data_IF_688029915737
#
_entry.id   IF_688029915737
#
_cell.length_a   1.000
_cell.length_b   1.000
_cell.length_c   1.000
_cell.angle_alpha   90.00
_cell.angle_beta   90.00
_cell.angle_gamma   90.00
#
_symmetry.space_group_name_H-M   'P 1'
#
loop_
_entity.id
_entity.type
_entity.pdbx_description
1 polymer ?
#
# COMPACT_ATOMS: atom_id res chain seq x y z
N UNK A 1 -4.24 13.50 -11.89
CA UNK A 1 -3.33 12.01 -12.30
C UNK A 1 -2.36 11.47 -11.55
N UNK A 2 -1.66 12.58 -11.72
CA UNK A 2 -0.06 12.00 -11.33
C UNK A 2 0.14 11.77 -10.12
N UNK A 3 -0.91 12.73 -8.75
CA UNK A 3 -1.25 12.74 -7.58
C UNK A 3 -1.77 11.70 -7.09
N UNK A 4 -3.22 11.04 -7.82
CA UNK A 4 -3.52 9.74 -7.40
C UNK A 4 -2.79 8.73 -7.62
N UNK A 5 -2.11 8.58 -8.74
CA UNK A 5 -1.14 7.58 -8.87
C UNK A 5 -0.22 7.84 -7.79
N UNK A 6 0.87 8.48 -7.75
CA UNK A 6 1.67 8.70 -6.53
C UNK A 6 1.32 8.03 -5.15
N UNK A 7 -0.04 8.79 -4.64
CA UNK A 7 -0.78 8.37 -3.39
C UNK A 7 -1.37 6.73 -3.64
N UNK A 8 -1.33 6.52 -4.26
CA UNK A 8 -2.11 4.72 -4.76
C UNK A 8 -2.31 3.79 -3.74
N UNK A 9 -3.84 3.93 -3.79
CA UNK A 9 -4.74 3.10 -2.90
C UNK A 9 -4.53 1.96 -3.08
N UNK A 10 -3.81 0.81 -1.87
CA UNK A 10 -3.40 -0.01 -1.94
C UNK A 10 -4.64 -0.89 -0.85
N UNK A 11 -5.41 -1.76 -1.63
CA UNK A 11 -6.31 -2.25 -0.76
C UNK A 11 -5.95 -3.61 -0.48
N UNK A 12 -5.23 -4.30 -0.98
CA UNK A 12 -4.48 -5.69 -1.11
C UNK A 12 -2.66 -5.49 -0.94
N UNK A 13 -2.01 -5.43 -0.15
CA UNK A 13 -0.47 -5.07 -0.15
C UNK A 13 0.24 -6.17 -0.36
N UNK A 14 -0.17 -7.46 -1.36
CA UNK A 14 0.26 -8.50 -1.85
C UNK A 14 2.09 -8.82 -1.49
N UNK A 15 2.78 -8.06 -2.13
CA UNK A 15 4.50 -7.65 -1.88
C UNK A 15 4.56 -7.65 -0.50
N UNK A 16 3.73 -7.02 0.48
CA UNK A 16 4.31 -6.45 1.69
C UNK A 16 3.66 -8.21 2.26
N UNK A 17 2.54 -8.80 2.19
CA UNK A 17 1.94 -9.93 2.59
C UNK A 17 3.48 -10.91 2.42
N UNK A 18 3.31 -11.22 0.91
CA UNK A 18 4.49 -12.13 0.44
C UNK A 18 6.15 -12.04 1.22
N UNK A 19 6.18 -10.99 1.19
CA UNK A 19 7.90 -10.75 2.34
C UNK A 19 7.74 -10.81 3.67
N UNK A 20 6.67 -10.86 4.36
CA UNK A 20 6.08 -11.05 5.38
C UNK A 20 5.91 -12.38 5.73
N UNK A 21 5.33 -13.52 4.69
CA UNK A 21 5.38 -14.69 4.84
C UNK A 21 6.79 -15.29 4.79
N UNK A 22 7.77 -14.66 3.76
CA UNK A 22 8.73 -15.20 3.65
C UNK A 22 9.98 -15.02 4.64
N UNK A 23 9.85 -13.73 5.53
CA UNK A 23 10.03 -13.87 6.89
C UNK A 23 9.94 -14.70 7.70
N UNK A 24 9.02 -15.27 7.46
CA UNK A 24 8.52 -16.29 8.60
C UNK A 24 7.31 -15.75 9.63
N UNK A 25 6.78 -14.60 9.52
CA UNK A 25 6.04 -13.93 9.81
C UNK A 25 4.88 -14.42 10.73
N UNK A 26 4.28 -14.80 12.02
CA UNK A 26 3.34 -15.68 12.64
C UNK A 26 1.87 -14.89 11.95
N UNK A 27 1.96 -14.35 11.45
CA UNK A 27 0.66 -13.38 10.92
C UNK A 27 0.87 -12.18 9.85
N UNK A 28 1.39 -12.84 8.29
CA UNK A 28 1.55 -11.88 7.33
C UNK A 28 0.51 -10.70 6.90
N UNK A 29 -0.81 -11.21 7.45
CA UNK A 29 -2.02 -10.44 6.53
C UNK A 29 -2.18 -8.98 7.83
N UNK A 30 -1.50 -9.28 8.78
CA UNK A 30 -1.92 -8.46 9.92
C UNK A 30 -1.23 -6.91 9.43
N UNK A 31 -0.26 -6.86 8.43
CA UNK A 31 0.29 -5.36 7.94
C UNK A 31 -1.16 -4.90 6.97
N UNK A 32 -1.95 -5.27 6.93
CA UNK A 32 -3.22 -4.90 5.82
C UNK A 32 -4.23 -4.04 6.46
N UNK A 33 -4.79 -3.88 7.46
CA UNK A 33 -5.62 -2.95 7.90
C UNK A 33 -4.33 -1.72 7.78
N UNK A 34 -3.01 -1.30 8.57
CA UNK A 34 -2.24 -0.52 8.85
C UNK A 34 -2.25 0.30 6.98
N UNK A 35 -1.74 -0.48 6.33
CA UNK A 35 -1.21 -0.04 4.65
C UNK A 35 -2.39 0.46 4.22
N UNK A 36 -4.02 0.34 4.75
CA UNK A 36 -5.39 0.41 3.98
C UNK A 36 -5.59 1.92 4.61
N UNK A 37 -5.20 2.02 5.70
CA UNK A 37 -5.65 2.92 6.41
C UNK A 37 -4.35 4.06 6.16
N UNK A 38 -3.44 4.11 6.07
CA UNK A 38 -2.07 5.09 5.53
C UNK A 38 -2.24 5.37 4.07
N UNK A 39 -2.43 4.16 3.35
CA UNK A 39 -2.50 4.52 1.86
C UNK A 39 -4.29 5.39 1.49
N UNK A 40 -5.08 5.44 2.44
CA UNK A 40 -6.40 5.78 2.33
C UNK A 40 -5.98 7.50 2.91
N UNK A 41 -5.38 7.94 4.02
CA UNK A 41 -4.81 9.20 4.47
C UNK A 41 -4.06 9.44 3.75
N UNK A 42 -3.17 9.03 2.50
CA UNK A 42 -2.28 9.74 1.48
C UNK A 42 -3.14 9.62 0.21
N UNK A 43 -3.89 9.38 -0.10
CA UNK A 43 -4.81 9.66 -1.08
C UNK A 43 -6.23 11.03 -0.89
N UNK A 44 -6.26 10.67 0.62
CA UNK A 44 -6.90 12.00 0.70
C UNK A 44 -6.53 13.49 0.78
N UNK A 45 -5.25 13.16 1.10
CA UNK A 45 -4.07 14.29 1.56
C UNK A 45 -3.81 14.69 -0.26
N UNK A 46 -3.18 13.90 -0.85
CA UNK A 46 -2.96 13.77 -2.41
C UNK A 46 -4.64 14.75 -2.97
N UNK A 47 -5.91 14.50 -2.92
CA UNK A 47 -6.88 14.11 -4.01
C UNK A 47 -7.63 16.22 -2.69
N UNK A 48 -7.22 16.53 -1.38
CA UNK A 48 -7.05 17.55 -0.92
C UNK A 48 -6.01 18.80 -2.01
N UNK A 49 -5.10 18.30 -1.55
CA UNK A 49 -4.07 19.25 -2.74
C UNK A 49 -3.96 19.55 -3.75
N UNK A 50 -4.77 18.73 -4.71
CA UNK A 50 -5.11 18.49 -6.03
C UNK A 50 -6.34 19.33 -6.18
N UNK A 51 -7.39 19.15 -5.26
CA UNK A 51 -8.95 20.07 -5.48
C UNK A 51 -8.68 21.49 -5.22
N UNK A 52 -7.45 21.90 -4.26
CA UNK A 52 -7.19 23.28 -4.10
C UNK A 52 -6.10 23.81 -5.24
N UNK A 53 -5.34 22.56 -5.63
CA UNK A 53 -4.67 23.53 -7.25
C UNK A 53 -5.67 23.81 -8.50
N UNK A 54 -6.78 22.77 -8.45
CA UNK A 54 -7.76 22.94 -9.47
C UNK A 54 -8.83 23.59 -8.81
N UNK A 55 -8.97 24.17 -8.18
CA UNK A 55 -10.03 25.12 -7.38
C UNK A 55 -11.50 24.22 -7.34
N UNK A 56 -11.23 22.97 -7.51
CA UNK A 56 -12.64 22.56 -7.29
C UNK A 56 -13.41 22.78 -5.95
N UNK A 57 -14.39 22.96 -6.44
CA UNK A 57 -15.58 23.44 -5.45
C UNK A 57 -15.86 22.20 -4.48
N UNK A 58 -15.69 22.14 -3.63
CA UNK A 58 -15.76 21.06 -2.23
C UNK A 58 -17.05 22.08 -1.95
N UNK A 59 -17.99 22.59 -2.18
CA UNK A 59 -19.32 22.70 -1.76
C UNK A 59 -20.11 22.04 -1.93
N UNK A 60 -20.05 20.81 -2.97
CA UNK A 60 -20.62 19.77 -3.05
C UNK A 60 -21.40 18.81 -2.02
N UNK A 61 -22.51 19.00 -1.27
CA UNK A 61 -22.74 18.51 -0.11
C UNK A 61 -22.51 16.73 -0.11
N UNK A 62 -22.59 16.27 -1.53
CA UNK A 62 -22.62 15.22 -1.41
C UNK A 62 -20.88 14.34 -1.11
N UNK A 63 -20.25 15.19 -2.16
CA UNK A 63 -18.87 14.88 -1.77
C UNK A 63 -18.20 15.44 -0.51
N UNK A 64 -18.34 16.46 0.13
CA UNK A 64 -18.47 16.75 1.20
C UNK A 64 -18.58 15.64 2.25
N UNK A 65 -19.63 14.74 2.04
CA UNK A 65 -20.15 14.02 3.12
C UNK A 65 -19.40 12.55 3.01
N UNK A 66 -19.49 12.31 1.66
CA UNK A 66 -18.62 11.35 1.73
C UNK A 66 -17.37 10.89 2.04
N UNK A 67 -16.37 12.53 1.67
CA UNK A 67 -15.00 12.63 2.44
C UNK A 67 -15.09 12.64 4.10
N UNK A 68 -15.66 13.16 4.37
CA UNK A 68 -16.59 13.57 6.37
C UNK A 68 -16.69 11.83 6.81
N UNK A 69 -17.84 10.81 6.10
CA UNK A 69 -17.63 9.69 6.27
C UNK A 69 -16.61 8.77 6.28
N UNK A 70 -15.67 8.80 5.36
CA UNK A 70 -13.89 8.06 5.03
C UNK A 70 -13.34 8.58 6.63
N UNK A 71 -13.26 9.80 6.58
CA UNK A 71 -12.34 10.55 7.66
C UNK A 71 -12.73 9.92 9.14
N UNK A 72 -14.30 10.15 9.08
CA UNK A 72 -15.04 9.66 10.21
C UNK A 72 -14.96 8.35 10.45
N UNK A 73 -14.92 6.99 9.67
CA UNK A 73 -14.80 5.53 9.22
C UNK A 73 -12.93 5.90 9.80
N UNK A 74 -11.51 6.21 9.24
CA UNK A 74 -10.58 5.82 9.65
C UNK A 74 -10.39 6.30 10.84
N UNK A 75 -10.81 7.82 11.40
CA UNK A 75 -10.55 8.13 12.87
C UNK A 75 -11.39 7.29 13.71
N UNK A 76 -12.35 6.67 13.75
CA UNK A 76 -13.36 5.53 13.95
C UNK A 76 -12.47 4.17 14.49
N UNK A 77 -11.57 3.96 13.39
CA UNK A 77 -10.84 2.71 13.37
C UNK A 77 -9.55 3.17 14.23
N UNK A 78 -8.61 4.14 13.88
CA UNK A 78 -7.49 4.55 14.89
C UNK A 78 -7.95 4.65 16.34
N UNK A 79 -9.07 5.26 16.44
CA UNK A 79 -9.60 5.18 17.86
C UNK A 79 -10.02 3.84 18.96
N UNK A 80 -10.43 3.23 17.82
CA UNK A 80 -10.62 1.72 18.57
C UNK A 80 -9.16 0.93 18.53
N UNK A 81 -8.71 0.74 17.38
CA UNK A 81 -7.12 0.08 17.63
C UNK A 81 -6.22 0.95 18.38
N UNK A 82 -6.40 2.10 18.57
CA UNK A 82 -5.54 2.56 19.80
C UNK A 82 -6.32 2.56 20.85
N UNK A 83 -7.26 1.94 21.39
CA UNK A 83 -7.67 1.59 22.60
C UNK A 83 -7.44 0.16 23.13
N UNK A 84 -7.10 -0.53 21.88
CA UNK A 84 -7.18 -1.90 22.37
C UNK A 84 -5.54 -2.59 23.22
N UNK A 85 -5.35 -3.12 23.89
CA UNK A 85 -3.75 -3.62 24.22
C UNK A 85 -3.26 -4.30 23.33
N UNK A 86 -1.72 -4.56 23.31
CA UNK A 86 -0.82 -4.96 22.24
C UNK A 86 -1.66 -6.32 21.72
N UNK A 87 -1.16 -7.22 22.25
CA UNK A 87 -2.52 -8.75 21.72
C UNK A 87 -3.86 -8.61 21.51
N UNK A 88 -4.58 -7.85 22.25
CA UNK A 88 -5.74 -7.45 21.53
C UNK A 88 -5.80 -6.92 19.81
N UNK A 89 -4.86 -6.04 19.74
CA UNK A 89 -4.64 -5.05 18.48
C UNK A 89 -4.53 -6.34 17.47
N UNK A 90 -3.22 -6.76 17.31
CA UNK A 90 -2.49 -7.86 17.12
C UNK A 90 -3.59 -8.85 16.50
N UNK A 91 -4.51 -9.59 17.50
CA UNK A 91 -5.89 -10.57 17.10
C UNK A 91 -6.89 -9.64 16.09
N UNK A 92 -7.25 -8.56 16.85
CA UNK A 92 -8.24 -7.91 15.88
C UNK A 92 -7.52 -7.49 13.98
N UNK A 93 -6.05 -6.96 14.11
CA UNK A 93 -5.55 -6.52 12.64
C UNK A 93 -5.58 -7.86 12.14
N UNK A 94 -5.12 -8.74 12.80
CA UNK A 94 -4.73 -10.08 11.66
C UNK A 94 -6.05 -10.78 11.34
N UNK A 95 -7.15 -10.57 12.41
CA UNK A 95 -8.41 -11.11 11.95
C UNK A 95 -9.10 -10.28 10.68
N UNK A 96 -9.07 -9.10 11.15
CA UNK A 96 -9.59 -8.26 10.04
C UNK A 96 -9.38 -8.15 8.70
N UNK A 97 -8.10 -8.01 8.79
CA UNK A 97 -7.13 -8.48 7.74
C UNK A 97 -7.48 -9.55 6.98
N UNK A 98 -7.50 -10.78 7.44
CA UNK A 98 -7.73 -11.87 6.36
C UNK A 98 -9.10 -12.58 6.41
N UNK A 99 -9.93 -11.61 6.78
CA UNK A 99 -11.48 -11.49 6.96
C UNK A 99 -11.87 -10.87 5.43
N UNK A 100 -11.27 -9.89 5.34
CA UNK A 100 -11.12 -8.70 4.43
C UNK A 100 -10.69 -8.87 2.78
N UNK A 101 -9.29 -10.21 3.42
CA UNK A 101 -8.97 -10.71 2.29
C UNK A 101 -9.66 -11.55 1.77
N UNK A 102 -10.18 -12.47 2.84
CA UNK A 102 -11.04 -13.53 2.35
C UNK A 102 -12.68 -13.17 1.62
N UNK A 103 -13.12 -12.06 2.08
CA UNK A 103 -14.44 -11.43 1.60
C UNK A 103 -14.12 -10.47 -0.42
N UNK A 104 -12.62 -10.48 -0.08
CA UNK A 104 -12.39 -9.54 -1.64
C UNK A 104 -12.03 -10.94 -2.46
N UNK A 105 -11.37 -11.87 -2.09
CA UNK A 105 -11.12 -13.11 -3.10
C UNK A 105 -12.90 -13.75 -3.53
N UNK A 106 -13.49 -14.06 -2.32
CA UNK A 106 -15.28 -14.07 -2.71
C UNK A 106 -16.10 -13.75 -3.05
N UNK A 107 -15.69 -12.02 -3.11
CA UNK A 107 -16.55 -11.08 -3.91
C UNK A 107 -16.35 -11.31 -5.36
N UNK A 108 -15.18 -11.52 -5.31
CA UNK A 108 -14.40 -11.27 -7.45
C UNK A 108 -14.75 -12.64 -7.89
N UNK A 109 -14.67 -13.87 -6.94
CA UNK A 109 -15.87 -15.17 -7.35
C UNK A 109 -16.60 -15.20 -8.03
N UNK A 110 -17.74 -14.39 -6.48
CA UNK A 110 -19.10 -14.26 -6.90
C UNK A 110 -19.49 -13.67 -8.27
N UNK A 111 -18.54 -12.67 -8.12
CA UNK A 111 -18.91 -11.30 -9.59
C UNK A 111 -18.58 -12.27 -11.03
N UNK A 112 -17.24 -12.77 -10.87
CA UNK A 112 -16.93 -13.62 -12.12
C UNK A 112 -18.13 -14.93 -12.37
N UNK A 113 -18.27 -15.94 -11.67
CA UNK A 113 -19.47 -16.93 -11.70
C UNK A 113 -20.88 -15.71 -12.21
N UNK A 114 -20.84 -15.24 -11.58
CA UNK A 114 -22.46 -14.24 -12.01
C UNK A 114 -22.52 -13.77 -13.33
N UNK A 115 -21.37 -13.28 -13.60
CA UNK A 115 -21.40 -12.69 -15.34
C UNK A 115 -20.50 -13.55 -16.10
N UNK A 116 -21.15 -15.15 -15.78
CA UNK A 116 -19.99 -16.31 -16.72
C UNK A 116 -21.26 -16.23 -18.24
N UNK A 117 -22.12 -15.52 -18.03
CA UNK A 117 -22.88 -15.20 -19.62
C UNK A 117 -22.28 -14.61 -20.65
N UNK A 118 -21.74 -13.40 -20.15
CA UNK A 118 -20.72 -12.36 -20.53
C UNK A 118 -19.52 -13.03 -21.30
N UNK A 119 -18.95 -14.13 -20.66
CA UNK A 119 -17.86 -14.69 -21.40
C UNK A 119 -18.47 -15.26 -22.49
N UNK A 120 -19.17 -16.45 -22.57
CA UNK A 120 -19.57 -16.78 -23.12
C UNK A 120 -20.52 -16.18 -24.08
N UNK A 121 -20.93 -15.19 -24.17
CA UNK A 121 -20.81 -14.26 -25.67
C UNK A 121 -19.98 -14.05 -26.11
N UNK A 122 -18.41 -14.29 -25.45
CA UNK A 122 -17.21 -13.93 -26.16
C UNK A 122 -15.84 -15.26 -26.49
N UNK A 123 -17.42 -16.51 -26.37
CA UNK A 123 -16.53 -17.47 -26.53
C UNK A 123 -15.73 -18.32 -25.80
N UNK A 124 -15.57 -17.28 -24.43
CA UNK A 124 -14.73 -18.21 -23.49
C UNK A 124 -15.37 -18.06 -22.09
N UNK A 125 -14.87 -19.17 -21.37
CA UNK A 125 -15.02 -19.10 -19.91
C UNK A 125 -13.79 -18.20 -18.68
N UNK A 126 -15.00 -18.43 -17.95
CA UNK A 126 -14.16 -17.59 -16.83
C UNK A 126 -13.15 -17.90 -16.71
N UNK A 127 -12.83 -19.44 -16.65
CA UNK A 127 -11.64 -20.17 -16.28
C UNK A 127 -10.60 -19.31 -17.52
N UNK A 128 -10.89 -19.05 -18.42
CA UNK A 128 -10.14 -18.88 -19.79
C UNK A 128 -9.81 -17.77 -19.43
N UNK A 129 -10.88 -17.02 -19.18
CA UNK A 129 -10.06 -15.36 -18.88
C UNK A 129 -9.13 -15.35 -17.34
N UNK A 130 -9.13 -16.01 -16.87
CA UNK A 130 -8.31 -16.18 -15.62
C UNK A 130 -7.06 -16.43 -15.95
N UNK A 131 -7.08 -17.48 -16.78
CA UNK A 131 -5.51 -18.31 -17.33
C UNK A 131 -4.75 -16.80 -18.06
N UNK A 132 -5.99 -16.46 -18.79
CA UNK A 132 -5.42 -15.14 -20.23
C UNK A 132 -4.52 -14.34 -19.35
N UNK A 133 -5.40 -13.66 -18.26
CA UNK A 133 -4.94 -12.78 -17.11
C UNK A 133 -4.27 -13.48 -16.43
N UNK A 134 -3.61 -14.65 -16.23
CA UNK A 134 -2.61 -15.14 -15.18
C UNK A 134 -1.01 -15.16 -16.28
N UNK A 135 -1.41 -15.39 -17.25
CA UNK A 135 -0.20 -14.89 -18.43
C UNK A 135 -0.16 -13.79 -18.92
N UNK A 136 -1.04 -12.70 -18.64
CA UNK A 136 -0.90 -11.69 -18.71
C UNK A 136 0.01 -11.12 -18.15
N UNK A 137 -0.40 -11.26 -16.71
CA UNK A 137 0.39 -10.63 -15.64
C UNK A 137 2.19 -11.02 -15.61
N UNK A 138 2.32 -12.52 -15.82
CA UNK A 138 3.76 -13.05 -16.19
C UNK A 138 4.72 -12.51 -17.36
N UNK A 139 3.77 -12.31 -18.51
CA UNK A 139 4.67 -11.20 -19.29
C UNK A 139 5.05 -10.26 -19.21
N UNK A 140 4.07 -9.29 -18.22
CA UNK A 140 4.04 -8.40 -17.60
C UNK A 140 5.47 -8.09 -16.68
N UNK A 141 5.45 -9.07 -15.71
CA UNK A 141 6.21 -9.59 -15.03
C UNK A 141 7.79 -9.29 -15.83
N UNK A 142 7.82 -10.24 -16.72
CA UNK A 142 9.10 -10.53 -17.57
C UNK A 142 9.86 -9.15 -18.04
N UNK A 143 8.98 -8.38 -18.88
CA UNK A 143 8.77 -7.19 -19.10
C UNK A 143 9.59 -6.57 -18.45
N UNK A 144 8.97 -6.25 -16.83
CA UNK A 144 9.47 -5.05 -16.12
C UNK A 144 10.69 -5.16 -15.30
N UNK A 145 10.52 -6.97 -15.12
CA UNK A 145 11.91 -7.70 -14.57
C UNK A 145 13.43 -6.67 -14.55
N UNK A 146 13.92 -6.77 -15.97
CA UNK A 146 15.30 -5.82 -16.15
C UNK A 146 15.31 -4.49 -15.73
N UNK A 147 13.69 -3.85 -15.24
CA UNK A 147 13.92 -2.17 -15.08
C UNK A 147 13.94 -2.44 -13.69
N UNK A 148 13.20 -3.22 -13.11
CA UNK A 148 13.75 -3.45 -11.57
C UNK A 148 15.44 -3.99 -11.26
N UNK A 149 15.59 -4.86 -12.05
CA UNK A 149 17.08 -5.48 -11.03
C UNK A 149 18.16 -4.04 -11.89
N UNK A 150 18.02 -3.10 -12.43
CA UNK A 150 18.60 -2.09 -12.63
C UNK A 150 18.48 -1.05 -11.94
N UNK A 151 17.26 -1.02 -10.84
CA UNK A 151 16.62 0.29 -10.39
C UNK A 151 17.79 -0.20 -8.99
N UNK A 152 17.45 -2.06 -9.03
CA UNK A 152 17.93 -2.14 -7.50
C UNK A 152 19.20 -2.11 -7.61
N UNK A 153 19.92 -2.45 -8.48
CA UNK A 153 21.73 -2.32 -9.21
C UNK A 153 21.79 -0.28 -8.50
N UNK A 154 21.45 0.11 -9.04
CA UNK A 154 21.47 1.45 -8.98
C UNK A 154 20.92 2.39 -7.37
N UNK A 155 20.18 1.51 -6.59
CA UNK A 155 19.64 1.96 -5.30
C UNK A 155 20.89 1.08 -5.13
N UNK A 156 21.33 0.19 -4.91
CA UNK A 156 22.56 -0.85 -4.14
C UNK A 156 23.97 0.23 -4.03
N UNK A 157 24.40 1.03 -5.26
CA UNK A 157 25.36 1.93 -5.50
C UNK A 157 25.42 3.06 -4.93
N UNK A 158 23.63 3.72 -5.01
CA UNK A 158 23.49 4.76 -4.06
C UNK A 158 23.86 4.26 -2.44
N UNK A 159 23.50 3.37 -1.96
CA UNK A 159 23.86 2.83 -0.37
C UNK A 159 25.16 2.63 0.05
N UNK A 160 25.75 1.80 -1.14
CA UNK A 160 27.32 1.73 -0.69
C UNK A 160 27.91 2.40 -1.25
N UNK A 161 27.73 3.93 -1.38
CA UNK A 161 28.38 5.48 -1.62
C UNK A 161 28.44 6.18 -0.47
N UNK A 162 27.82 5.55 0.61
CA UNK A 162 27.32 6.82 2.19
C UNK A 162 27.00 7.66 1.67
N UNK A 163 26.33 8.30 0.58
CA UNK A 163 25.59 9.25 -0.01
C UNK A 163 24.36 9.59 0.68
N UNK A 164 23.63 8.07 0.47
CA UNK A 164 22.27 7.52 1.37
C UNK A 164 22.42 7.89 3.19
N UNK A 165 22.97 7.35 3.45
CA UNK A 165 23.75 7.44 4.63
C UNK A 165 23.36 8.86 5.71
N UNK A 166 24.47 10.08 4.66
CA UNK A 166 24.66 11.43 4.82
C UNK A 166 23.30 11.97 4.93
N UNK A 167 21.99 11.68 3.84
CA UNK A 167 21.02 12.38 3.48
C UNK A 167 20.18 11.61 4.23
N UNK A 168 20.16 10.78 4.71
CA UNK A 168 19.33 9.95 6.13
C UNK A 168 19.47 10.55 7.26
N UNK A 169 20.71 10.30 7.41
CA UNK A 169 21.46 11.06 8.71
C UNK A 169 20.67 12.42 8.95
N UNK A 170 21.26 13.49 8.09
CA UNK A 170 20.55 15.14 7.96
C UNK A 170 19.25 14.88 8.47
N UNK A 171 18.51 14.53 7.79
CA UNK A 171 17.24 14.39 7.94
C UNK A 171 16.60 13.53 9.01
N UNK A 172 17.20 12.50 10.06
CA UNK A 172 16.73 12.40 11.04
C UNK A 172 17.59 13.30 12.17
N UNK A 173 18.45 13.83 12.11
CA UNK A 173 19.29 15.25 12.66
C UNK A 173 17.57 15.97 13.42
N UNK A 174 17.07 16.37 11.73
CA UNK A 174 15.66 17.70 11.82
C UNK A 174 14.52 17.06 12.64
N UNK A 175 14.49 15.80 12.49
CA UNK A 175 13.21 14.94 12.69
C UNK A 175 13.53 14.80 14.21
N UNK A 176 14.58 14.51 15.12
CA UNK A 176 15.05 14.31 15.87
C UNK A 176 14.72 15.56 16.73
N UNK A 177 15.20 16.68 15.93
CA UNK A 177 15.16 18.08 16.84
C UNK A 177 13.68 18.46 16.82
N UNK A 178 12.57 17.72 16.23
CA UNK A 178 11.06 18.26 15.95
C UNK A 178 10.95 17.13 17.28
N UNK A 179 11.48 16.28 17.97
CA UNK A 179 10.79 15.37 18.97
C UNK A 179 9.97 14.27 18.18
N UNK A 180 10.03 13.65 16.85
CA UNK A 180 9.81 12.53 16.59
C UNK A 180 10.30 11.31 17.18
N UNK A 181 9.73 10.20 17.14
CA UNK A 181 10.18 8.85 17.92
C UNK A 181 11.33 8.66 17.09
N UNK A 182 11.77 7.40 17.73
CA UNK A 182 12.60 7.00 17.14
C UNK A 182 12.30 5.97 15.61
N UNK A 183 11.63 5.20 16.25
CA UNK A 183 10.76 3.74 15.37
C UNK A 183 10.24 4.94 14.14
N UNK A 184 10.15 6.24 14.04
CA UNK A 184 9.63 6.80 12.86
C UNK A 184 10.61 7.72 12.25
N UNK A 185 11.98 7.28 12.95
CA UNK A 185 13.27 7.91 12.53
C UNK A 185 14.24 6.76 11.87
N UNK A 186 13.92 5.81 12.35
CA UNK A 186 14.74 4.36 11.45
C UNK A 186 14.05 3.59 10.27
N UNK A 187 12.53 4.56 10.44
CA UNK A 187 11.62 4.78 9.20
C UNK A 187 11.98 5.30 7.72
N UNK A 188 12.82 6.73 8.04
CA UNK A 188 12.73 7.15 7.32
C UNK A 188 13.44 7.11 5.65
N UNK A 189 14.42 6.13 6.43
CA UNK A 189 14.82 5.51 4.84
C UNK A 189 13.76 4.90 3.87
N UNK A 190 13.02 4.23 4.24
CA UNK A 190 12.38 4.08 3.70
C UNK A 190 11.18 4.28 3.13
N UNK A 191 10.57 5.60 3.49
CA UNK A 191 9.68 6.66 3.15
C UNK A 191 10.54 7.58 2.11
N UNK A 192 11.76 7.91 2.43
CA UNK A 192 12.16 8.96 0.98
C UNK A 192 12.55 7.94 0.08
N UNK A 193 12.92 7.16 -0.18
CA UNK A 193 13.15 5.88 -1.18
C UNK A 193 11.88 5.48 -1.90
N UNK A 194 10.62 5.44 -1.47
CA UNK A 194 9.65 5.11 -2.04
C UNK A 194 9.37 6.17 -3.42
N UNK A 195 9.21 7.62 -3.26
CA UNK A 195 8.73 8.38 -4.34
C UNK A 195 9.37 7.95 -5.59
N UNK A 196 11.10 7.61 -5.53
CA UNK A 196 12.05 7.36 -6.18
C UNK A 196 11.78 5.80 -6.77
N UNK A 197 11.57 4.67 -5.85
CA UNK A 197 11.55 3.22 -6.14
C UNK A 197 10.84 2.55 -4.84
N UNK A 198 9.39 2.09 -5.45
CA UNK A 198 8.77 1.24 -4.57
C UNK A 198 9.77 -0.12 -4.53
N UNK A 199 10.69 -0.74 -5.11
CA UNK A 199 11.36 -1.80 -5.52
C UNK A 199 12.34 -1.55 -3.95
N UNK A 200 12.93 -0.53 -4.17
CA UNK A 200 14.39 -0.14 -3.48
C UNK A 200 13.45 0.18 -2.00
N UNK A 201 12.53 1.15 -1.86
CA UNK A 201 12.42 0.77 -0.36
C UNK A 201 11.94 -0.23 0.28
N UNK A 202 11.31 -1.46 -0.27
CA UNK A 202 11.17 -2.66 -0.43
C UNK A 202 12.38 -3.55 0.16
N UNK A 203 13.41 -2.80 -0.21
CA UNK A 203 14.57 -3.52 0.13
C UNK A 203 15.22 -2.96 1.56
N UNK A 204 15.08 -1.92 1.94
CA UNK A 204 15.23 -0.82 3.05
C UNK A 204 13.96 -1.63 4.43
N UNK A 205 13.24 -2.03 4.09
CA UNK A 205 12.11 -2.41 4.99
C UNK A 205 12.32 -3.85 5.15
N UNK A 206 13.08 -4.92 4.20
CA UNK A 206 13.66 -6.13 4.59
C UNK A 206 14.95 -6.09 5.57
N UNK A 207 15.83 -5.07 5.18
CA UNK A 207 16.79 -5.11 6.14
C UNK A 207 16.85 -4.64 7.94
N UNK A 208 15.03 -4.09 7.59
CA UNK A 208 15.01 -3.13 9.23
C UNK A 208 13.75 -4.51 9.78
N UNK A 209 13.58 -5.63 8.68
CA UNK A 209 12.64 -7.27 9.71
C UNK A 209 13.90 -7.39 10.03
#
# INVERSE_FOLDING_TARGET
FLCLHAAWLTLIPTSIIGYRAAANAANPADVMLPCIITSFIGTLAAFFIVGLRQRISFKSGLLLGVIMAIIGAIFGLLFYVGSLNLVEKNYFTGNFSGILLFAIILLTLLFAFKNEARFKEKDTTVFDAFVEGARSGLDTGVKIFPYVLGMLVAISVFRNSGLFELIAGGISEVFRYVGVSKEITDSLPVALLRPFSSSGSRGFMLDAM
#
